data_IF_255013039372
#
_entry.id   IF_255013039372
#
_cell.length_a   1.000
_cell.length_b   1.000
_cell.length_c   1.000
_cell.angle_alpha   90.00
_cell.angle_beta   90.00
_cell.angle_gamma   90.00
#
_symmetry.space_group_name_H-M   'P 1'
#
loop_
_entity.id
_entity.type
_entity.pdbx_description
1 polymer ?
#
# COMPACT_ATOMS: atom_id res chain seq x y z
N UNK A 1 -6.23 1.11 -48.76
CA UNK A 1 -6.81 0.98 -47.68
C UNK A 1 -5.32 0.43 -46.40
N UNK A 2 -5.46 1.36 -45.28
CA UNK A 2 -4.71 0.58 -44.12
C UNK A 2 -5.37 0.81 -43.67
N UNK A 3 -6.65 0.33 -42.46
CA UNK A 3 -7.02 0.87 -41.31
C UNK A 3 -6.39 0.57 -39.92
N UNK A 4 -5.66 1.30 -39.63
CA UNK A 4 -4.92 1.09 -38.46
C UNK A 4 -6.22 0.39 -37.49
N UNK A 5 -6.07 -0.45 -37.16
CA UNK A 5 -6.88 -1.22 -36.13
C UNK A 5 -6.61 -0.22 -34.66
N UNK A 6 -7.52 0.17 -34.24
CA UNK A 6 -7.88 0.88 -33.36
C UNK A 6 -7.98 0.25 -31.92
N UNK A 7 -6.66 0.23 -31.06
CA UNK A 7 -5.83 -0.21 -30.31
C UNK A 7 -6.99 -0.48 -29.18
N UNK A 8 -7.22 -1.40 -28.92
CA UNK A 8 -8.21 -2.18 -27.19
C UNK A 8 -8.00 -1.25 -26.08
N UNK A 9 -8.66 -0.72 -26.08
CA UNK A 9 -8.01 0.01 -23.99
C UNK A 9 -8.65 -1.39 -23.34
N UNK A 10 -8.01 -2.00 -22.29
CA UNK A 10 -8.20 -1.76 -21.02
C UNK A 10 -7.96 -0.82 -19.85
N UNK A 11 -8.95 -0.32 -19.14
CA UNK A 11 -8.70 0.40 -18.01
C UNK A 11 -8.58 0.07 -16.36
N UNK A 12 -7.74 -0.20 -15.67
CA UNK A 12 -7.26 -0.60 -14.97
C UNK A 12 -7.77 0.28 -13.10
N UNK A 13 -8.82 -0.14 -12.57
CA UNK A 13 -9.44 0.44 -11.07
C UNK A 13 -8.61 0.00 -10.04
N UNK A 14 -7.55 0.31 -9.11
CA UNK A 14 -7.44 -0.16 -8.49
C UNK A 14 -6.52 0.75 -7.55
N UNK A 15 -6.24 0.66 -5.96
CA UNK A 15 -5.44 1.44 -5.38
C UNK A 15 -3.89 1.30 -5.63
N UNK A 16 -3.18 2.01 -4.90
CA UNK A 16 -2.30 2.35 -5.35
C UNK A 16 -0.70 1.89 -4.63
N UNK A 17 0.81 1.27 -4.47
CA UNK A 17 1.76 1.24 -3.77
C UNK A 17 0.50 0.21 -2.39
N UNK A 18 1.14 0.29 -1.07
CA UNK A 18 1.20 -0.61 -0.20
C UNK A 18 -0.50 -0.10 0.39
N UNK A 19 -1.56 -1.38 0.12
CA UNK A 19 -3.01 -0.82 0.87
C UNK A 19 -3.19 -1.91 1.93
N UNK A 20 -3.71 -1.32 2.64
CA UNK A 20 -4.42 -2.47 4.20
C UNK A 20 -5.72 -2.62 3.76
N UNK A 21 -5.83 -3.79 4.05
CA UNK A 21 -7.42 -4.52 4.22
C UNK A 21 -7.70 -4.24 5.42
N UNK A 22 -9.10 -3.10 5.57
CA UNK A 22 -9.29 -2.82 7.16
C UNK A 22 -9.83 -3.96 7.84
N UNK A 23 -10.44 -5.01 7.36
CA UNK A 23 -11.39 -6.14 7.70
C UNK A 23 -10.29 -7.23 8.38
N UNK A 24 -8.85 -7.45 7.50
CA UNK A 24 -8.07 -8.14 7.78
C UNK A 24 -6.79 -7.84 8.70
N UNK A 25 -6.41 -6.58 8.70
CA UNK A 25 -5.08 -5.64 9.23
C UNK A 25 -4.00 -6.03 8.45
N UNK A 26 -4.04 -6.97 7.27
CA UNK A 26 -3.04 -7.24 5.86
C UNK A 26 -2.79 -6.34 5.25
N UNK A 27 -1.48 -6.27 4.90
CA UNK A 27 -1.02 -4.51 3.78
C UNK A 27 -0.55 -5.81 2.45
N UNK A 28 -1.18 -5.03 1.75
CA UNK A 28 -1.12 -5.57 0.18
C UNK A 28 -0.09 -4.64 -0.41
N UNK A 29 1.28 -4.94 -1.08
CA UNK A 29 1.40 -4.04 -2.70
C UNK A 29 0.77 -4.31 -4.00
N UNK A 30 0.31 -3.66 -4.33
CA UNK A 30 -0.86 -3.48 -5.13
C UNK A 30 0.07 -3.50 -6.60
N UNK A 31 1.04 -2.53 -6.31
CA UNK A 31 1.96 -2.04 -7.56
C UNK A 31 2.47 -3.59 -8.41
N UNK A 32 2.94 -4.43 -7.10
CA UNK A 32 3.06 -5.66 -7.28
C UNK A 32 1.40 -6.94 -8.10
N UNK A 33 0.58 -6.40 -7.93
CA UNK A 33 -0.59 -7.31 -8.40
C UNK A 33 -0.14 -6.40 -10.02
N UNK A 34 -0.74 -5.38 -10.11
CA UNK A 34 -0.31 -4.80 -11.35
C UNK A 34 0.71 -5.17 -12.50
N UNK A 35 1.93 -4.93 -12.06
CA UNK A 35 3.15 -5.30 -12.52
C UNK A 35 3.24 -6.56 -12.85
N UNK A 36 2.95 -7.81 -12.25
CA UNK A 36 3.19 -9.06 -12.28
C UNK A 36 2.21 -9.42 -12.85
N UNK A 37 0.91 -9.37 -12.30
CA UNK A 37 -0.81 -9.84 -13.05
C UNK A 37 -1.27 -9.40 -13.88
N UNK A 38 -1.60 -8.24 -13.32
CA UNK A 38 -2.91 -7.65 -14.55
C UNK A 38 -1.99 -6.92 -15.77
N UNK A 39 -1.01 -6.18 -15.82
CA UNK A 39 -0.64 -5.17 -17.05
C UNK A 39 -0.03 -6.70 -17.93
N UNK A 40 0.88 -7.88 -17.53
CA UNK A 40 0.97 -8.20 -18.77
C UNK A 40 -0.09 -9.51 -19.12
N UNK A 41 -1.02 -9.90 -18.23
CA UNK A 41 -2.21 -10.43 -18.61
C UNK A 41 -3.43 -9.67 -20.08
N UNK A 42 -3.20 -8.32 -19.48
CA UNK A 42 -4.27 -7.43 -20.33
C UNK A 42 -2.60 -7.35 -21.68
N UNK A 43 -1.61 -7.20 -21.77
CA UNK A 43 -0.78 -6.72 -23.00
C UNK A 43 -0.99 -8.15 -23.48
N UNK A 44 -1.14 -9.29 -23.44
CA UNK A 44 -0.73 -10.65 -23.86
C UNK A 44 -2.28 -10.94 -24.34
N UNK A 45 -3.25 -10.36 -24.14
CA UNK A 45 -4.57 -10.94 -24.41
C UNK A 45 -5.02 -9.40 -25.82
N UNK A 46 -3.52 -8.45 -25.90
CA UNK A 46 -3.68 -7.51 -26.86
C UNK A 46 -4.21 -6.25 -26.85
N UNK A 47 -4.52 -6.32 -25.63
CA UNK A 47 -4.94 -4.68 -25.30
C UNK A 47 -4.20 -3.54 -24.77
N UNK A 48 -3.81 -2.52 -24.60
CA UNK A 48 -3.50 -1.02 -24.20
C UNK A 48 -4.14 -1.37 -22.69
N UNK A 49 -2.96 -1.47 -21.97
CA UNK A 49 -3.23 -1.32 -20.50
C UNK A 49 -2.73 -0.11 -19.35
N UNK A 50 -4.09 0.45 -19.23
CA UNK A 50 -3.69 1.96 -18.80
C UNK A 50 -4.78 2.13 -17.53
N UNK A 51 -3.80 2.25 -16.57
CA UNK A 51 -4.25 2.31 -14.85
C UNK A 51 -4.34 3.71 -14.58
N UNK A 52 -5.58 3.81 -13.57
CA UNK A 52 -6.16 4.94 -13.39
C UNK A 52 -5.32 6.36 -12.67
N UNK A 53 -4.54 5.72 -11.64
CA UNK A 53 -2.87 6.95 -11.46
C UNK A 53 -2.73 7.27 -12.61
N UNK A 54 -2.24 6.82 -13.67
CA UNK A 54 -2.06 7.96 -14.55
C UNK A 54 -3.00 9.01 -15.27
N UNK A 55 -3.94 9.04 -14.63
CA UNK A 55 -4.93 9.53 -15.84
C UNK A 55 -5.74 10.96 -14.57
N UNK A 56 -5.09 11.26 -13.63
CA UNK A 56 -5.99 11.87 -12.46
C UNK A 56 -5.11 13.49 -12.26
N UNK A 57 -6.50 14.57 -12.80
CA UNK A 57 -5.88 16.05 -12.83
C UNK A 57 -5.63 16.88 -11.18
N UNK A 58 -5.82 18.44 -11.69
CA UNK A 58 -6.25 19.06 -10.17
C UNK A 58 -7.16 20.24 -10.59
N UNK A 59 -8.23 19.72 -11.36
CA UNK A 59 -8.96 20.06 -11.77
C UNK A 59 -10.69 20.20 -11.88
N UNK A 60 -10.02 19.06 -13.48
CA UNK A 60 -10.87 18.81 -14.72
C UNK A 60 -11.41 16.77 -13.81
N UNK A 61 -10.66 16.65 -12.69
CA UNK A 61 -10.56 15.47 -12.12
C UNK A 61 -11.59 14.08 -13.04
N UNK A 62 -13.06 14.19 -13.49
CA UNK A 62 -13.55 13.79 -13.28
C UNK A 62 -14.00 13.11 -14.76
N UNK A 63 -13.94 13.89 -15.59
CA UNK A 63 -14.38 13.93 -17.13
C UNK A 63 -13.88 12.87 -17.97
N UNK A 64 -12.05 12.58 -17.91
CA UNK A 64 -11.41 12.01 -18.45
C UNK A 64 -11.59 10.39 -17.72
N UNK A 65 -11.50 10.28 -16.78
CA UNK A 65 -11.98 9.04 -16.39
C UNK A 65 -12.82 8.00 -16.18
N UNK A 66 -14.45 9.48 -15.89
CA UNK A 66 -15.19 8.71 -16.65
C UNK A 66 -15.43 8.29 -17.98
N UNK A 67 -14.97 8.91 -18.80
CA UNK A 67 -14.71 8.52 -20.40
C UNK A 67 -14.14 7.31 -20.62
N UNK A 68 -13.01 6.90 -20.03
CA UNK A 68 -12.40 5.84 -19.79
C UNK A 68 -13.42 4.52 -19.02
N UNK A 69 -14.15 5.12 -18.51
CA UNK A 69 -14.81 3.62 -17.26
C UNK A 69 -15.74 3.86 -18.54
N UNK A 70 -16.93 4.49 -19.30
CA UNK A 70 -17.90 4.69 -20.31
C UNK A 70 -16.92 4.26 -21.68
N UNK A 71 -16.08 4.52 -22.30
CA UNK A 71 -15.53 3.75 -23.71
C UNK A 71 -14.25 3.25 -23.42
N UNK A 72 -14.00 2.21 -22.40
CA UNK A 72 -13.05 1.40 -22.68
C UNK A 72 -13.37 -0.32 -22.83
N UNK A 73 -12.99 -0.68 -24.17
CA UNK A 73 -13.28 -2.12 -24.17
C UNK A 73 -13.34 -2.92 -22.95
N UNK A 74 -12.10 -2.98 -22.15
CA UNK A 74 -12.43 -4.10 -20.52
C UNK A 74 -12.22 -3.20 -19.82
N UNK A 75 -12.66 -3.41 -18.84
CA UNK A 75 -12.16 -2.40 -17.07
C UNK A 75 -11.79 -4.03 -16.40
N UNK A 76 -10.63 -4.05 -16.18
CA UNK A 76 -10.33 -4.83 -14.96
C UNK A 76 -10.15 -4.21 -13.30
N UNK A 77 -11.10 -4.15 -12.61
CA UNK A 77 -10.98 -3.65 -10.88
C UNK A 77 -10.65 -4.44 -10.15
N UNK A 78 -9.46 -4.02 -9.18
CA UNK A 78 -8.61 -4.99 -8.00
C UNK A 78 -9.54 -3.84 -6.99
N UNK A 79 -10.54 -5.02 -6.06
CA UNK A 79 -11.04 -4.37 -4.98
C UNK A 79 -10.17 -4.94 -3.69
N UNK A 80 -9.38 -5.39 -4.06
CA UNK A 80 -8.40 -6.54 -2.41
C UNK A 80 -8.38 -5.80 -1.38
N UNK A 81 -8.16 -4.14 -1.10
CA UNK A 81 -8.35 -3.39 0.21
C UNK A 81 -9.54 -2.60 -0.21
N UNK A 82 -10.40 -2.61 -0.86
CA UNK A 82 -11.21 -2.08 -0.01
C UNK A 82 -11.26 -0.04 -0.65
N UNK A 83 -10.60 0.01 -1.76
CA UNK A 83 -10.15 0.98 -1.67
C UNK A 83 -11.29 2.07 -2.20
N UNK A 84 -11.70 3.03 -1.33
CA UNK A 84 -13.41 3.59 -2.06
C UNK A 84 -13.49 4.38 -3.01
N UNK A 85 -11.96 4.69 -3.90
CA UNK A 85 -12.14 5.23 -5.30
C UNK A 85 -12.03 4.58 -6.05
N UNK A 86 -11.84 2.87 -6.26
CA UNK A 86 -11.76 2.05 -7.09
C UNK A 86 -13.31 1.02 -6.61
N UNK A 87 -13.83 0.99 -6.11
CA UNK A 87 -15.08 0.95 -5.40
C UNK A 87 -15.72 1.81 -6.22
N UNK A 88 -15.94 2.86 -5.73
CA UNK A 88 -16.82 3.97 -6.46
C UNK A 88 -16.50 4.14 -8.54
N UNK A 89 -15.23 4.19 -8.57
CA UNK A 89 -15.64 3.45 -9.93
C UNK A 89 -15.65 2.41 -10.95
N UNK A 90 -15.81 1.47 -10.12
CA UNK A 90 -16.65 -0.08 -10.55
C UNK A 90 -17.79 0.49 -10.24
N UNK A 91 -18.63 1.17 -9.21
CA UNK A 91 -19.81 0.91 -9.58
C UNK A 91 -20.23 1.82 -10.62
N UNK A 92 -19.52 3.28 -11.00
CA UNK A 92 -19.76 3.77 -12.24
C UNK A 92 -19.68 3.30 -13.51
N UNK A 93 -18.49 2.20 -13.70
CA UNK A 93 -18.40 1.11 -14.91
C UNK A 93 -19.93 0.33 -15.14
N UNK A 94 -20.08 -0.06 -13.78
CA UNK A 94 -21.28 -1.26 -13.90
C UNK A 94 -22.72 0.10 -13.81
N UNK A 95 -22.40 1.08 -13.55
CA UNK A 95 -23.93 1.78 -14.47
C UNK A 95 -23.96 2.11 -15.96
N UNK A 96 -22.75 2.21 -16.30
CA UNK A 96 -22.33 3.05 -17.54
C UNK A 96 -22.50 1.87 -19.30
N UNK A 97 -21.74 0.69 -18.24
CA UNK A 97 -22.08 -0.15 -19.51
C UNK A 97 -22.25 -1.76 -19.09
N UNK A 98 -23.05 -2.27 -19.82
CA UNK A 98 -23.49 -3.57 -19.35
C UNK A 98 -22.36 -5.34 -19.13
N UNK A 99 -21.45 -4.86 -19.59
CA UNK A 99 -20.29 -6.18 -20.11
C UNK A 99 -18.93 -5.49 -19.89
N UNK A 100 -17.73 -6.29 -20.18
CA UNK A 100 -16.44 -6.67 -20.42
C UNK A 100 -16.10 -5.99 -19.11
N UNK A 101 -16.61 -6.20 -17.43
CA UNK A 101 -15.85 -5.58 -16.43
C UNK A 101 -15.61 -7.41 -15.86
N UNK A 102 -14.31 -6.97 -15.42
CA UNK A 102 -13.39 -8.02 -14.66
C UNK A 102 -13.46 -7.85 -13.23
N UNK A 103 -13.55 -8.19 -12.25
CA UNK A 103 -13.04 -7.74 -10.76
C UNK A 103 -12.03 -8.77 -10.15
N UNK A 104 -10.97 -8.56 -9.52
CA UNK A 104 -9.97 -9.04 -8.80
C UNK A 104 -9.81 -8.57 -7.42
N UNK A 105 -10.10 -9.70 -6.38
CA UNK A 105 -9.57 -9.66 -5.04
C UNK A 105 -8.98 -11.18 -4.55
N UNK A 106 -8.39 -10.40 -3.56
CA UNK A 106 -7.28 -11.54 -2.85
C UNK A 106 -8.04 -12.31 -2.05
N UNK A 107 -7.88 -13.68 -2.19
CA UNK A 107 -8.62 -14.90 -1.93
C UNK A 107 -9.48 -14.29 0.17
N UNK A 108 -8.28 -14.27 0.90
CA UNK A 108 -8.73 -13.69 1.89
C UNK A 108 -9.23 -12.09 1.73
N UNK A 109 -10.49 -12.24 2.97
CA UNK A 109 -11.37 -11.36 3.19
C UNK A 109 -12.74 -11.67 2.66
N UNK A 110 -13.55 -10.39 3.50
CA UNK A 110 -15.19 -10.80 2.53
C UNK A 110 -15.05 -10.45 1.08
N UNK A 111 -16.23 -11.08 0.51
CA UNK A 111 -16.59 -10.29 -0.80
C UNK A 111 -17.80 -9.14 -0.38
N UNK A 112 -18.02 -7.81 -0.66
CA UNK A 112 -19.27 -7.71 -0.57
C UNK A 112 -20.39 -7.98 -1.04
N UNK A 113 -21.30 -7.88 -0.27
CA UNK A 113 -22.35 -8.70 -0.70
C UNK A 113 -23.14 -8.23 -1.93
N UNK A 114 -23.00 -6.96 -2.64
CA UNK A 114 -23.40 -6.42 -3.91
C UNK A 114 -22.75 -7.19 -5.22
N UNK A 115 -21.49 -7.28 -4.47
CA UNK A 115 -20.25 -8.10 -5.99
C UNK A 115 -20.41 -9.13 -5.44
N UNK A 116 -20.99 -10.25 -4.71
CA UNK A 116 -20.57 -11.89 -4.65
C UNK A 116 -21.36 -12.23 -5.36
N UNK A 117 -22.37 -11.47 -6.68
CA UNK A 117 -22.77 -12.64 -7.52
C UNK A 117 -21.89 -12.23 -9.03
N UNK A 118 -20.70 -11.25 -8.92
CA UNK A 118 -19.80 -11.36 -9.96
C UNK A 118 -19.02 -12.34 -9.76
N UNK A 119 -18.54 -12.75 -11.27
CA UNK A 119 -17.71 -13.35 -11.27
C UNK A 119 -16.05 -13.21 -11.50
N UNK A 120 -15.55 -12.85 -9.98
CA UNK A 120 -14.15 -12.75 -9.52
C UNK A 120 -12.67 -13.59 -10.06
N UNK A 121 -11.79 -12.87 -10.27
CA UNK A 121 -10.57 -13.28 -10.91
C UNK A 121 -9.57 -13.54 -9.15
N UNK A 122 -9.45 -14.22 -8.78
CA UNK A 122 -8.78 -14.28 -7.33
C UNK A 122 -7.60 -15.04 -7.30
N UNK A 123 -6.77 -14.23 -6.51
CA UNK A 123 -5.35 -14.27 -6.35
C UNK A 123 -5.18 -14.79 -4.87
N UNK A 124 -3.85 -14.91 -4.24
CA UNK A 124 -3.51 -14.88 -3.16
C UNK A 124 -1.69 -14.17 -3.11
N UNK A 125 -1.43 -13.16 -2.08
CA UNK A 125 -0.40 -12.66 -1.62
C UNK A 125 0.14 -13.21 -0.53
N UNK A 126 1.67 -13.12 -0.53
CA UNK A 126 2.72 -13.66 0.50
C UNK A 126 3.20 -12.81 0.99
N UNK A 127 2.53 -12.38 2.20
CA UNK A 127 2.90 -10.86 3.19
C UNK A 127 2.31 -9.74 1.74
N UNK A 128 3.44 -9.21 1.72
CA UNK A 128 2.96 -7.91 0.40
C UNK A 128 3.32 -8.11 -0.70
N UNK A 129 4.03 -9.13 -0.85
CA UNK A 129 4.12 -9.34 -2.27
C UNK A 129 3.39 -10.35 -2.67
N UNK A 130 3.31 -10.99 -3.99
CA UNK A 130 3.09 -12.40 -5.06
C UNK A 130 3.83 -12.65 -5.04
N UNK A 131 4.06 -14.22 -4.70
CA UNK A 131 4.69 -15.25 -5.12
C UNK A 131 4.58 -15.58 -6.71
N UNK A 132 6.37 -16.18 -7.18
CA UNK A 132 6.33 -16.16 -8.73
C UNK A 132 5.54 -17.30 -9.08
N UNK A 133 5.13 -18.60 -8.74
CA UNK A 133 4.01 -18.96 -8.97
C UNK A 133 2.58 -18.71 -8.91
N UNK A 134 2.05 -18.04 -7.84
CA UNK A 134 1.14 -17.18 -7.97
C UNK A 134 0.75 -16.35 -9.04
N UNK A 135 1.58 -15.51 -9.06
CA UNK A 135 1.60 -14.51 -10.30
C UNK A 135 1.62 -15.10 -11.87
N UNK A 136 1.87 -15.94 -11.88
CA UNK A 136 2.09 -17.30 -13.05
C UNK A 136 0.77 -17.31 -13.33
N UNK A 137 0.50 -18.54 -12.57
CA UNK A 137 -1.22 -19.14 -12.29
C UNK A 137 -2.10 -17.64 -12.66
N UNK A 138 -2.30 -16.68 -11.92
CA UNK A 138 -3.19 -16.00 -12.20
C UNK A 138 -2.92 -15.07 -13.38
N UNK A 139 -1.91 -14.84 -13.79
CA UNK A 139 -2.11 -14.08 -14.91
C UNK A 139 -2.21 -15.26 -16.03
N UNK A 140 -2.56 -16.42 -16.05
CA UNK A 140 -2.68 -17.00 -17.03
C UNK A 140 -4.23 -17.15 -17.07
N UNK A 141 -4.96 -17.05 -16.04
CA UNK A 141 -6.30 -17.66 -15.93
C UNK A 141 -6.91 -16.18 -16.01
N UNK A 142 -6.21 -15.01 -15.75
CA UNK A 142 -6.83 -13.46 -16.34
C UNK A 142 -6.76 -13.43 -17.74
N UNK A 143 -6.01 -14.04 -18.67
CA UNK A 143 -5.81 -14.06 -19.42
C UNK A 143 -7.01 -14.54 -20.10
N UNK A 144 -7.44 -15.78 -20.06
CA UNK A 144 -8.36 -16.41 -20.03
C UNK A 144 -9.21 -16.02 -20.19
N UNK A 145 -9.87 -15.18 -19.01
CA UNK A 145 -11.15 -14.45 -18.42
C UNK A 145 -10.69 -13.52 -19.46
N UNK A 146 -10.21 -12.58 -20.10
CA UNK A 146 -10.04 -11.27 -20.34
C UNK A 146 -10.68 -11.72 -21.87
N UNK A 147 -10.26 -13.00 -22.37
CA UNK A 147 -10.59 -13.93 -23.78
C UNK A 147 -11.89 -14.00 -24.05
N UNK A 148 -12.09 -14.72 -23.20
CA UNK A 148 -13.72 -15.05 -22.68
C UNK A 148 -15.17 -14.16 -22.82
N UNK A 149 -14.85 -13.36 -21.76
CA UNK A 149 -15.35 -12.00 -21.71
C UNK A 149 -15.81 -10.99 -22.91
N UNK A 150 -14.28 -10.91 -23.34
CA UNK A 150 -14.70 -10.13 -25.27
C UNK A 150 -15.21 -11.16 -25.99
N UNK A 151 -15.20 -11.99 -26.05
CA UNK A 151 -15.98 -13.19 -26.89
C UNK A 151 -17.35 -13.14 -26.87
N UNK A 152 -17.36 -12.97 -25.75
CA UNK A 152 -19.28 -13.63 -25.06
C UNK A 152 -20.32 -12.34 -24.86
N UNK A 153 -19.89 -11.23 -24.50
CA UNK A 153 -20.81 -9.77 -24.06
C UNK A 153 -21.86 -10.11 -23.52
N UNK A 154 -21.55 -11.28 -22.89
CA UNK A 154 -22.50 -11.62 -21.19
C UNK A 154 -22.43 -10.26 -20.46
N UNK A 155 -23.52 -9.77 -19.74
CA UNK A 155 -24.25 -9.17 -18.92
C UNK A 155 -23.12 -9.02 -17.44
N UNK A 156 -22.66 -8.26 -17.17
CA UNK A 156 -21.93 -8.51 -15.86
C UNK A 156 -21.98 -7.64 -15.01
N UNK A 157 -22.35 -6.26 -15.68
CA UNK A 157 -22.85 -5.90 -14.53
C UNK A 157 -24.76 -5.80 -13.75
N UNK A 158 -24.36 -5.62 -12.63
CA UNK A 158 -25.83 -6.00 -11.57
C UNK A 158 -26.84 -5.16 -12.07
N UNK A 159 -26.65 -3.51 -12.35
CA UNK A 159 -27.56 -2.71 -13.07
C UNK A 159 -28.33 -3.23 -14.27
N UNK A 160 -27.48 -4.12 -15.49
CA UNK A 160 -28.32 -4.65 -16.63
C UNK A 160 -29.08 -5.97 -16.63
N UNK A 161 -28.48 -6.33 -15.62
CA UNK A 161 -29.33 -8.04 -15.30
C UNK A 161 -29.74 -7.80 -14.24
N UNK A 162 -30.56 -6.72 -13.77
CA UNK A 162 -31.92 -6.78 -13.06
C UNK A 162 -33.21 -6.02 -13.66
N UNK A 163 -32.11 -4.84 -14.54
CA UNK A 163 -33.06 -3.75 -15.63
C UNK A 163 -32.51 -3.77 -17.12
N UNK A 164 -33.46 -5.10 -17.40
CA UNK A 164 -32.97 -5.48 -18.75
C UNK A 164 -33.52 -4.37 -20.06
N UNK A 165 -34.34 -3.44 -19.76
CA UNK A 165 -34.98 -2.04 -21.03
C UNK A 165 -34.24 -1.22 -20.95
N UNK A 166 -32.87 -1.23 -20.05
CA UNK A 166 -32.08 0.30 -19.90
C UNK A 166 -31.05 0.25 -20.80
N UNK A 167 -30.96 0.94 -21.53
CA UNK A 167 -29.95 1.79 -22.50
C UNK A 167 -28.55 2.15 -22.18
N UNK A 168 -27.18 1.73 -22.35
CA UNK A 168 -26.30 2.68 -21.92
C UNK A 168 -26.09 3.98 -22.30
N UNK A 169 -25.48 4.78 -21.68
CA UNK A 169 -25.33 6.14 -21.99
C UNK A 169 -24.49 6.32 -22.76
N UNK A 170 -24.27 7.62 -23.89
CA UNK A 170 -23.45 7.61 -24.72
C UNK A 170 -22.62 9.10 -24.72
N UNK A 171 -21.51 8.43 -24.50
CA UNK A 171 -20.41 10.01 -25.21
C UNK A 171 -19.80 10.16 -26.31
N UNK A 172 -20.35 11.70 -26.65
CA UNK A 172 -19.64 12.06 -28.39
C UNK A 172 -18.63 11.46 -28.42
N UNK A 173 -18.15 10.88 -29.87
CA UNK A 173 -17.09 10.75 -29.92
C UNK A 173 -15.69 11.85 -30.07
N UNK A 174 -16.14 13.39 -30.69
CA UNK A 174 -15.52 14.25 -30.31
C UNK A 174 -14.97 14.54 -29.28
N UNK A 175 -15.85 14.45 -28.00
CA UNK A 175 -15.18 14.56 -26.62
C UNK A 175 -14.62 13.56 -26.21
N UNK A 176 -14.49 12.52 -26.36
CA UNK A 176 -14.12 11.11 -26.98
C UNK A 176 -12.42 11.40 -26.72
N UNK A 177 -12.39 12.04 -28.06
CA UNK A 177 -11.11 11.80 -28.47
C UNK A 177 -10.13 13.31 -27.75
N UNK A 178 -10.81 13.87 -27.73
CA UNK A 178 -10.04 15.44 -26.83
C UNK A 178 -9.93 14.47 -25.58
N UNK A 179 -10.17 14.22 -24.43
CA UNK A 179 -9.75 13.45 -23.38
C UNK A 179 -8.71 12.60 -23.52
N UNK A 180 -9.26 11.73 -24.56
CA UNK A 180 -7.89 10.84 -24.48
C UNK A 180 -6.44 11.08 -24.86
N UNK A 181 -6.17 12.23 -25.92
CA UNK A 181 -4.94 13.20 -25.93
C UNK A 181 -4.54 13.26 -25.06
N UNK A 182 -5.22 14.24 -24.42
CA UNK A 182 -4.75 15.14 -22.97
C UNK A 182 -4.30 13.68 -22.03
N UNK A 183 -4.97 12.49 -21.94
CA UNK A 183 -4.66 11.26 -20.73
C UNK A 183 -3.17 10.38 -21.17
N UNK A 184 -3.04 10.52 -22.29
CA UNK A 184 -1.55 9.74 -22.68
C UNK A 184 -0.80 10.78 -23.04
N UNK A 185 -0.56 12.04 -22.82
CA UNK A 185 0.33 12.75 -22.78
C UNK A 185 0.51 12.97 -21.22
N UNK A 186 -0.30 13.03 -20.22
CA UNK A 186 -0.06 13.10 -18.68
C UNK A 186 0.02 11.93 -18.20
N UNK A 187 0.13 10.71 -18.41
CA UNK A 187 0.35 9.14 -18.22
C UNK A 187 1.52 9.39 -18.24
N UNK A 188 2.06 9.39 -19.19
CA UNK A 188 3.89 9.43 -19.67
C UNK A 188 4.39 10.38 -18.58
N UNK A 189 3.60 11.76 -18.28
CA UNK A 189 4.05 12.64 -17.31
C UNK A 189 3.98 11.81 -15.81
N UNK A 190 3.49 11.53 -15.53
CA UNK A 190 3.07 10.82 -13.76
C UNK A 190 3.82 9.48 -13.65
N UNK A 191 4.22 8.49 -14.58
CA UNK A 191 4.38 7.26 -14.65
C UNK A 191 5.90 7.88 -14.47
N UNK A 192 6.45 8.02 -15.03
CA UNK A 192 8.37 8.97 -15.56
C UNK A 192 8.36 9.91 -14.16
N UNK A 193 7.51 10.67 -13.22
CA UNK A 193 7.59 10.72 -12.25
C UNK A 193 7.85 9.90 -11.33
N UNK A 194 6.77 8.87 -11.33
CA UNK A 194 7.17 7.77 -10.19
C UNK A 194 8.11 7.13 -10.47
N UNK A 195 8.50 6.27 -11.45
CA UNK A 195 9.66 5.35 -11.51
C UNK A 195 11.10 6.30 -11.21
N UNK A 196 10.95 7.68 -11.88
CA UNK A 196 12.21 8.82 -11.45
C UNK A 196 12.76 8.47 -9.33
N UNK A 197 10.96 9.08 -8.90
CA UNK A 197 11.08 9.08 -7.44
C UNK A 197 11.45 7.53 -7.00
N UNK A 198 11.01 6.22 -7.51
CA UNK A 198 11.31 5.40 -7.16
C UNK A 198 12.96 4.48 -7.16
N UNK A 199 13.41 5.13 -8.50
CA UNK A 199 14.79 4.85 -9.04
C UNK A 199 15.71 5.50 -7.32
N UNK A 200 15.18 7.13 -7.81
CA UNK A 200 15.99 7.45 -6.74
C UNK A 200 16.15 7.49 -5.41
N UNK A 201 14.78 6.98 -5.29
CA UNK A 201 14.66 6.21 -3.42
C UNK A 201 15.45 4.89 -3.27
N UNK A 202 15.80 4.10 -4.49
CA UNK A 202 16.37 2.89 -4.75
C UNK A 202 18.19 3.05 -4.70
N UNK A 203 18.16 4.76 -4.95
CA UNK A 203 19.65 4.90 -4.43
C UNK A 203 20.16 5.81 -3.31
N UNK A 204 18.73 5.75 -2.40
CA UNK A 204 18.94 6.12 -1.56
C UNK A 204 19.16 8.13 -1.41
N UNK A 205 19.02 8.26 -2.35
CA UNK A 205 18.58 10.13 -3.15
C UNK A 205 17.24 10.69 -2.77
N UNK A 206 17.13 10.65 -1.39
CA UNK A 206 15.55 11.04 -1.11
C UNK A 206 15.35 12.59 -1.21
N UNK A 207 16.44 12.92 -1.32
CA UNK A 207 16.84 14.57 -1.96
C UNK A 207 15.64 15.07 -3.12
N UNK A 208 15.89 13.88 -4.07
CA UNK A 208 15.49 14.06 -5.85
C UNK A 208 14.75 13.34 -5.42
N UNK A 209 14.09 12.23 -4.98
CA UNK A 209 13.00 11.78 -4.72
C UNK A 209 11.65 12.36 -4.61
N UNK A 210 11.77 12.97 -3.40
CA UNK A 210 10.99 14.28 -2.52
C UNK A 210 10.61 15.11 -3.37
N UNK A 211 11.25 15.75 -4.69
CA UNK A 211 10.87 16.55 -5.51
C UNK A 211 10.03 15.78 -6.96
N UNK A 212 10.42 15.01 -7.09
CA UNK A 212 9.68 14.22 -8.15
C UNK A 212 8.04 13.58 -7.12
N UNK A 213 7.81 12.67 -6.04
CA UNK A 213 6.91 13.22 -5.22
C UNK A 213 6.05 14.41 -4.94
N UNK A 214 6.62 15.41 -4.81
CA UNK A 214 5.88 16.83 -4.77
C UNK A 214 5.48 16.92 -5.92
N UNK A 215 5.71 16.54 -7.07
CA UNK A 215 5.35 17.14 -8.74
C UNK A 215 4.40 16.04 -8.53
N UNK A 216 4.22 14.53 -8.69
CA UNK A 216 3.39 13.83 -8.77
C UNK A 216 2.27 13.90 -7.66
N UNK A 217 1.97 14.97 -6.58
CA UNK A 217 1.45 15.07 -5.50
C UNK A 217 0.55 16.30 -6.16
N UNK A 218 1.05 16.85 -6.38
CA UNK A 218 1.11 18.57 -6.98
C UNK A 218 -0.09 18.22 -8.06
N UNK A 219 0.42 17.34 -8.84
CA UNK A 219 -0.66 16.48 -9.93
C UNK A 219 -2.27 16.05 -9.87
N UNK A 220 -1.57 15.02 -8.58
CA UNK A 220 -2.87 13.98 -7.89
C UNK A 220 -3.09 14.56 -6.73
N UNK A 221 -3.78 15.54 -6.27
CA UNK A 221 -3.82 16.20 -4.70
C UNK A 221 -4.31 15.01 -3.84
N UNK A 222 -5.57 14.05 -4.39
CA UNK A 222 -6.56 13.55 -3.93
C UNK A 222 -5.94 11.89 -3.99
N UNK A 223 -4.51 11.44 -3.89
CA UNK A 223 -3.85 10.11 -4.02
C UNK A 223 -3.26 10.57 -2.85
N UNK A 224 -3.78 10.00 -1.90
CA UNK A 224 -2.73 9.75 -0.51
C UNK A 224 -1.02 9.11 -0.57
N UNK A 225 -1.09 8.07 -1.51
CA UNK A 225 0.44 7.33 -1.92
C UNK A 225 1.23 8.86 -2.02
N UNK A 226 0.44 9.58 -3.01
CA UNK A 226 1.78 10.31 -3.22
C UNK A 226 2.53 11.17 -2.26
N UNK A 227 0.83 11.65 -1.73
CA UNK A 227 1.50 12.90 -0.16
C UNK A 227 2.83 11.56 0.50
N UNK A 228 2.06 10.83 1.01
CA UNK A 228 3.00 9.63 2.04
C UNK A 228 4.31 9.33 1.61
N UNK A 229 4.53 9.79 0.17
CA UNK A 229 6.29 9.45 -0.28
C UNK A 229 6.36 10.23 -0.31
N UNK A 230 5.63 11.51 -0.74
CA UNK A 230 6.44 12.98 -0.45
C UNK A 230 6.87 13.46 0.87
N UNK A 231 6.31 13.14 1.65
CA UNK A 231 6.53 13.10 3.19
C UNK A 231 7.74 12.09 3.36
N UNK A 232 7.54 10.90 3.40
CA UNK A 232 8.35 9.86 4.04
C UNK A 232 10.15 10.32 3.22
N UNK A 233 10.60 10.86 1.56
CA UNK A 233 11.34 11.18 1.19
C UNK A 233 11.87 12.65 1.50
N UNK A 234 10.74 13.33 2.31
CA UNK A 234 11.83 14.86 2.83
C UNK A 234 11.88 14.82 4.09
N UNK A 235 11.40 13.83 4.92
CA UNK A 235 12.20 13.96 6.10
C UNK A 235 13.22 12.24 6.46
N UNK A 236 13.60 11.77 5.22
CA UNK A 236 14.63 10.60 5.11
C UNK A 236 15.69 11.51 4.24
N UNK A 237 15.59 12.67 3.65
CA UNK A 237 16.44 13.36 2.73
C UNK A 237 17.61 14.15 3.87
N UNK A 238 17.25 14.76 5.58
CA UNK A 238 17.84 14.36 7.01
C UNK A 238 16.95 14.18 7.60
N UNK A 239 17.11 12.72 8.60
CA UNK A 239 16.36 12.31 9.37
C UNK A 239 16.15 13.02 10.86
N UNK A 240 17.45 14.01 11.01
CA UNK A 240 18.00 14.34 12.27
C UNK A 240 17.17 16.29 12.16
N UNK A 241 17.20 16.53 10.81
CA UNK A 241 17.03 17.96 10.36
C UNK A 241 15.48 18.48 11.11
N UNK A 242 15.18 18.77 11.70
CA UNK A 242 13.25 19.41 12.50
C UNK A 242 13.08 20.19 11.86
N UNK A 243 13.74 20.74 10.89
CA UNK A 243 13.53 21.66 9.47
C UNK A 243 12.46 20.32 8.19
N UNK A 244 13.15 19.73 8.22
CA UNK A 244 12.75 18.64 7.28
C UNK A 244 11.86 17.51 7.80
N UNK A 245 11.76 17.38 9.45
CA UNK A 245 10.85 16.83 10.13
C UNK A 245 9.57 17.78 9.98
N UNK A 246 9.66 18.65 10.19
CA UNK A 246 8.32 19.89 9.88
C UNK A 246 7.60 19.60 8.90
N UNK A 247 8.67 20.05 7.92
CA UNK A 247 8.37 20.56 6.08
C UNK A 247 7.80 18.53 6.01
N UNK A 248 7.92 17.36 6.68
CA UNK A 248 7.48 16.14 6.37
C UNK A 248 6.05 16.22 7.30
N UNK A 249 5.75 16.59 8.19
CA UNK A 249 4.55 16.84 9.16
C UNK A 249 3.71 17.98 8.72
N UNK A 250 3.96 18.65 7.75
CA UNK A 250 3.01 19.77 7.14
C UNK A 250 2.73 19.11 5.45
N UNK A 251 3.82 18.22 4.89
CA UNK A 251 3.26 17.33 4.00
C UNK A 251 1.83 16.47 4.24
N UNK A 252 2.44 15.44 5.23
CA UNK A 252 1.43 14.48 5.44
C UNK A 252 0.06 15.16 5.76
N UNK A 253 0.13 16.04 6.67
CA UNK A 253 -1.33 16.73 7.40
C UNK A 253 -1.89 17.08 5.97
N UNK A 254 -1.92 17.37 4.76
CA UNK A 254 -2.81 17.45 3.57
C UNK A 254 -3.62 16.03 3.78
N UNK A 255 -3.30 14.72 4.33
CA UNK A 255 -4.15 14.04 4.38
C UNK A 255 -5.35 13.63 5.53
N UNK A 256 -5.28 14.84 6.23
CA UNK A 256 -5.92 14.46 7.69
C UNK A 256 -6.59 15.66 7.46
N UNK A 257 -8.12 15.65 7.45
CA UNK A 257 -9.07 16.50 7.07
C UNK A 257 -9.48 16.60 8.31
N UNK A 258 -10.13 18.30 8.75
CA UNK A 258 -10.99 18.55 10.04
C UNK A 258 -10.77 17.46 11.63
N UNK A 259 -9.91 17.74 11.72
CA UNK A 259 -9.20 17.36 13.60
C UNK A 259 -9.71 15.94 13.60
N UNK A 260 -9.45 15.42 12.56
CA UNK A 260 -10.17 13.80 12.70
C UNK A 260 -8.84 12.91 12.52
N UNK A 261 -8.60 12.42 13.68
CA UNK A 261 -7.47 11.17 13.01
C UNK A 261 -7.23 10.45 12.22
N UNK A 262 -6.42 10.43 11.67
CA UNK A 262 -6.65 9.58 10.51
C UNK A 262 -6.23 8.06 10.99
N UNK A 263 -7.21 6.91 9.62
CA UNK A 263 -6.82 5.42 10.91
C UNK A 263 -6.25 4.54 9.74
N UNK A 264 -5.82 5.49 8.54
CA UNK A 264 -4.77 5.01 7.32
C UNK A 264 -3.56 4.28 7.72
N UNK A 265 -3.04 3.18 8.17
CA UNK A 265 -1.74 2.41 8.45
C UNK A 265 -0.74 3.07 7.97
N UNK A 266 -0.49 3.41 6.71
CA UNK A 266 0.80 4.19 6.20
C UNK A 266 1.19 5.11 6.50
N UNK A 267 -0.19 6.45 6.70
CA UNK A 267 -0.18 7.56 6.97
C UNK A 267 0.49 7.53 8.48
N UNK A 268 -0.22 6.40 9.39
CA UNK A 268 0.21 6.83 10.68
C UNK A 268 1.82 5.90 10.67
N UNK A 269 2.31 4.92 10.30
CA UNK A 269 3.61 5.03 10.14
C UNK A 269 4.49 5.60 10.49
N UNK A 270 4.21 6.89 8.82
CA UNK A 270 5.11 7.81 8.18
C UNK A 270 4.81 8.52 9.52
N UNK A 271 3.90 8.89 10.40
CA UNK A 271 3.74 9.98 10.91
C UNK A 271 4.70 10.11 12.14
N UNK A 272 4.44 8.59 12.71
CA UNK A 272 4.85 7.97 13.66
C UNK A 272 6.84 7.88 13.75
N UNK A 273 7.28 7.79 12.51
CA UNK A 273 8.73 7.90 11.94
C UNK A 273 9.16 9.18 12.63
N UNK A 274 8.52 10.31 11.58
CA UNK A 274 8.84 11.57 11.60
C UNK A 274 8.91 12.11 12.92
N UNK A 275 7.79 11.61 13.88
CA UNK A 275 7.67 12.31 15.15
C UNK A 275 8.88 11.44 16.11
N UNK A 276 9.11 10.43 15.78
CA UNK A 276 10.35 9.30 16.44
C UNK A 276 11.23 10.35 16.46
N UNK A 277 11.60 10.00 14.93
CA UNK A 277 13.06 11.23 14.68
C UNK A 277 12.93 12.46 15.40
N UNK A 278 11.98 13.33 15.17
CA UNK A 278 11.90 14.82 16.05
C UNK A 278 12.58 14.57 17.48
N UNK A 279 11.83 13.60 18.34
CA UNK A 279 12.58 13.25 19.64
C UNK A 279 13.68 12.91 19.81
N UNK A 280 14.36 12.18 19.25
CA UNK A 280 15.32 12.19 18.94
C UNK A 280 16.48 13.38 18.54
N UNK A 281 15.88 14.47 17.34
CA UNK A 281 16.45 15.87 17.52
C UNK A 281 16.47 17.06 18.35
N UNK A 282 15.45 16.69 18.79
CA UNK A 282 14.79 17.64 20.34
C UNK A 282 15.01 17.37 21.53
N UNK A 283 14.50 15.91 21.75
CA UNK A 283 14.20 15.65 23.52
C UNK A 283 12.87 16.33 23.91
N UNK A 284 12.20 16.65 22.80
CA UNK A 284 10.60 17.19 23.29
C UNK A 284 9.91 15.76 23.42
N UNK A 285 9.41 15.90 25.30
CA UNK A 285 8.42 14.74 25.24
C UNK A 285 6.86 14.58 24.29
N UNK A 286 6.96 16.23 24.07
CA UNK A 286 5.33 15.66 23.47
C UNK A 286 5.42 15.00 21.60
N UNK A 287 6.84 14.93 21.61
CA UNK A 287 7.08 14.24 20.04
C UNK A 287 6.89 12.68 19.71
N UNK A 288 7.49 12.35 21.48
CA UNK A 288 7.91 11.06 21.76
C UNK A 288 6.49 10.72 21.97
N UNK A 289 5.16 11.24 22.91
CA UNK A 289 3.68 10.82 22.79
C UNK A 289 3.36 10.88 21.87
N UNK A 290 3.34 11.98 20.86
CA UNK A 290 2.89 11.89 19.34
C UNK A 290 3.13 10.54 18.57
N UNK A 291 4.64 10.28 18.68
CA UNK A 291 4.94 9.04 18.13
C UNK A 291 4.48 7.81 18.51
N UNK A 292 4.19 7.38 19.87
CA UNK A 292 3.65 6.49 21.00
C UNK A 292 1.94 6.17 20.13
N UNK A 293 1.44 7.46 20.10
CA UNK A 293 -0.30 7.30 19.33
C UNK A 293 0.00 6.85 18.09
N UNK A 294 1.01 7.56 17.47
CA UNK A 294 0.72 7.06 16.09
C UNK A 294 1.27 5.61 15.48
N UNK A 295 2.10 5.04 16.43
CA UNK A 295 2.45 3.70 16.16
C UNK A 295 1.57 2.55 16.74
N UNK A 296 0.87 3.22 18.25
CA UNK A 296 0.20 2.66 18.81
C UNK A 296 -1.00 2.09 17.91
N UNK A 297 -1.67 3.00 17.70
CA UNK A 297 -2.51 3.26 16.58
C UNK A 297 -2.23 2.58 15.52
N UNK A 298 -1.12 2.54 14.90
CA UNK A 298 -0.62 1.35 13.36
C UNK A 298 -1.05 0.07 14.13
N UNK A 299 -0.74 -0.13 15.21
CA UNK A 299 -0.34 -1.60 15.38
C UNK A 299 -1.41 -1.77 15.87
N UNK A 300 -2.66 -1.60 16.80
CA UNK A 300 -3.82 -1.85 16.98
C UNK A 300 -4.69 -2.04 15.61
N UNK A 301 -4.37 -1.44 14.46
CA UNK A 301 -5.41 -1.50 13.20
C UNK A 301 -4.57 -3.10 12.83
N UNK A 302 -3.69 -2.95 12.37
CA UNK A 302 -2.70 -3.42 11.33
C UNK A 302 -1.98 -4.93 12.48
N UNK A 303 -1.84 -4.92 14.25
CA UNK A 303 -0.92 -6.36 14.04
C UNK A 303 0.45 -6.14 13.18
N UNK A 304 0.79 -5.63 13.03
CA UNK A 304 2.38 -5.20 12.14
C UNK A 304 3.30 -5.15 12.90
N UNK A 305 4.37 -5.75 12.50
CA UNK A 305 5.04 -6.03 13.66
C UNK A 305 6.59 -4.99 13.68
N UNK A 306 6.32 -4.44 12.73
CA UNK A 306 7.56 -3.08 12.51
C UNK A 306 6.79 -1.79 13.40
N UNK A 307 5.71 -1.65 13.21
CA UNK A 307 5.16 -0.69 13.70
C UNK A 307 4.51 -0.95 15.34
N UNK A 308 4.42 -2.06 15.80
CA UNK A 308 4.94 -2.85 17.27
C UNK A 308 6.04 -2.49 17.55
N UNK A 309 7.27 -3.03 16.84
CA UNK A 309 8.47 -2.52 17.55
C UNK A 309 8.40 -1.46 17.51
N UNK A 310 8.18 -0.35 17.10
CA UNK A 310 8.64 0.83 17.35
C UNK A 310 7.82 1.47 18.73
N UNK A 311 6.85 1.28 18.38
CA UNK A 311 5.60 1.33 19.42
C UNK A 311 6.32 1.00 21.00
N UNK A 312 7.03 -0.65 20.73
CA UNK A 312 7.15 -0.64 22.11
C UNK A 312 8.45 -0.01 22.20
N UNK A 313 9.30 0.28 21.58
CA UNK A 313 10.37 1.22 21.45
C UNK A 313 9.89 2.71 21.75
N UNK A 314 9.05 3.12 21.75
CA UNK A 314 8.87 4.93 22.28
C UNK A 314 8.41 4.65 23.32
N UNK A 315 7.77 3.59 23.15
CA UNK A 315 7.01 3.10 25.22
C UNK A 315 8.60 3.00 26.18
N UNK A 316 9.21 2.42 25.64
CA UNK A 316 10.71 2.12 26.65
C UNK A 316 11.49 3.28 26.93
N UNK A 317 11.64 4.11 26.32
CA UNK A 317 11.96 5.49 25.95
C UNK A 317 11.33 5.99 26.55
N UNK A 318 9.79 6.44 26.91
CA UNK A 318 9.04 7.19 27.57
C UNK A 318 9.30 7.05 29.01
N UNK A 319 9.50 5.68 29.42
CA UNK A 319 9.76 5.17 30.47
C UNK A 319 11.12 5.72 31.04
N UNK A 320 11.94 5.91 30.04
CA UNK A 320 13.49 6.43 30.73
C UNK A 320 13.62 7.87 31.02
N UNK A 321 12.04 8.57 30.47
CA UNK A 321 12.58 10.08 30.20
C UNK A 321 11.09 10.38 31.65
N UNK A 322 10.61 10.24 31.66
CA UNK A 322 8.99 10.65 32.42
C UNK A 322 9.50 10.41 34.19
N UNK A 323 9.38 11.22 34.53
CA UNK A 323 9.64 11.64 36.02
C UNK A 323 8.41 10.73 37.11
N UNK A 324 7.50 10.96 36.46
CA UNK A 324 6.15 9.67 37.28
C UNK A 324 6.50 7.99 37.44
N UNK A 325 6.33 7.94 38.32
CA UNK A 325 6.67 6.56 38.52
C UNK A 325 5.62 5.81 38.14
N UNK A 326 4.42 6.03 38.04
CA UNK A 326 2.93 5.27 37.86
C UNK A 326 3.05 4.75 36.02
N UNK A 327 3.77 6.17 35.43
CA UNK A 327 3.73 6.38 33.98
C UNK A 327 5.19 5.64 33.48
N UNK A 328 6.29 5.35 34.13
CA UNK A 328 7.52 4.43 33.89
C UNK A 328 7.14 3.08 34.08
N UNK A 329 6.19 2.61 35.24
CA UNK A 329 5.74 1.20 35.66
C UNK A 329 4.68 0.85 34.22
N UNK A 330 3.94 1.89 34.06
CA UNK A 330 2.73 2.01 32.62
C UNK A 330 3.68 1.73 31.39
N UNK A 331 4.56 2.47 30.99
CA UNK A 331 5.34 2.07 29.89
C UNK A 331 6.08 1.09 29.78
N UNK A 332 6.52 0.85 30.41
CA UNK A 332 7.36 -0.70 30.74
C UNK A 332 6.61 -1.72 30.52
N UNK A 333 5.82 -1.82 30.98
CA UNK A 333 4.32 -3.04 31.50
C UNK A 333 3.89 -3.09 29.86
N UNK A 334 3.46 -1.78 29.42
CA UNK A 334 2.84 -1.88 27.82
C UNK A 334 3.71 -2.12 26.72
N UNK A 335 5.22 -1.88 26.97
CA UNK A 335 5.98 -2.03 25.93
C UNK A 335 6.53 -3.70 25.95
N UNK A 336 6.55 -4.22 27.19
CA UNK A 336 6.64 -5.58 26.88
C UNK A 336 5.29 -6.39 26.42
N UNK A 337 4.25 -5.81 27.40
CA UNK A 337 2.82 -6.59 26.40
C UNK A 337 2.82 -6.65 25.14
N UNK A 338 3.38 -5.67 24.20
CA UNK A 338 3.37 -5.39 22.76
C UNK A 338 4.29 -6.42 22.37
N UNK A 339 5.72 -6.37 23.15
CA UNK A 339 6.53 -7.43 22.11
C UNK A 339 6.44 -8.90 22.32
N UNK A 340 5.55 -9.36 23.35
CA UNK A 340 4.74 -10.78 24.23
C UNK A 340 3.79 -10.56 22.78
N UNK A 341 2.93 -9.78 22.22
CA UNK A 341 2.06 -10.30 21.30
C UNK A 341 2.88 -10.33 20.19
N UNK A 342 3.81 -9.06 19.44
CA UNK A 342 4.32 -9.67 18.75
C UNK A 342 5.27 -11.04 18.48
N UNK A 343 5.88 -11.62 19.38
CA UNK A 343 6.36 -13.43 19.64
C UNK A 343 5.57 -14.07 19.55
N UNK A 344 4.57 -14.04 20.48
CA UNK A 344 3.20 -14.65 20.02
C UNK A 344 3.00 -14.69 18.40
N UNK A 345 2.43 -13.47 17.77
CA UNK A 345 1.91 -13.36 16.32
C UNK A 345 3.01 -14.30 15.14
N UNK A 346 4.21 -13.55 15.94
CA UNK A 346 5.69 -14.34 14.19
C UNK A 346 5.50 -15.56 14.45
N UNK A 347 5.76 -16.20 15.62
CA UNK A 347 5.62 -17.39 16.13
C UNK A 347 4.88 -18.21 15.31
N UNK A 348 3.48 -17.96 15.75
CA UNK A 348 2.26 -18.80 15.36
C UNK A 348 2.81 -18.71 13.16
N UNK A 349 2.83 -17.46 12.99
CA UNK A 349 3.31 -17.03 11.59
C UNK A 349 4.62 -18.22 10.96
N UNK A 350 5.88 -18.20 12.11
CA UNK A 350 6.38 -19.37 11.81
C UNK A 350 6.39 -20.96 11.19
N UNK A 351 5.35 -21.14 12.42
CA UNK A 351 4.77 -22.40 12.88
C UNK A 351 4.05 -23.02 11.65
N UNK A 352 2.78 -22.37 11.61
CA UNK A 352 1.84 -22.53 10.81
C UNK A 352 1.37 -22.16 8.93
N UNK A 353 2.09 -21.00 9.09
CA UNK A 353 2.36 -20.63 7.58
C UNK A 353 3.23 -20.90 6.66
N UNK A 354 2.73 -20.70 5.74
CA UNK A 354 4.17 -20.84 4.53
C UNK A 354 4.94 -20.02 4.67
N UNK A 355 5.98 -20.47 5.35
CA UNK A 355 6.86 -19.02 5.92
C UNK A 355 8.20 -19.38 5.13
N UNK A 356 8.53 -20.03 4.68
CA UNK A 356 9.64 -20.30 3.59
C UNK A 356 9.84 -19.63 2.70
N UNK A 357 8.54 -19.41 2.22
CA UNK A 357 8.43 -18.62 0.82
C UNK A 357 7.96 -16.91 0.81
N UNK A 358 8.15 -16.57 2.06
CA UNK A 358 8.25 -15.01 2.57
C UNK A 358 9.16 -14.52 2.42
N UNK A 359 9.33 -13.11 1.54
CA UNK A 359 10.18 -12.14 1.41
C UNK A 359 10.79 -11.64 2.75
N UNK A 360 10.10 -10.93 3.58
CA UNK A 360 10.49 -10.34 4.46
C UNK A 360 10.90 -11.21 6.11
N UNK A 361 10.85 -12.60 5.37
CA UNK A 361 11.80 -13.51 6.31
C UNK A 361 12.79 -13.31 7.25
N UNK A 362 13.67 -12.55 6.44
CA UNK A 362 14.92 -11.91 7.39
C UNK A 362 14.34 -10.94 8.30
N UNK A 363 13.43 -10.40 8.44
CA UNK A 363 12.87 -9.55 9.55
C UNK A 363 12.01 -9.74 10.42
N UNK A 364 11.34 -11.19 10.12
CA UNK A 364 10.41 -11.89 10.81
C UNK A 364 11.29 -11.98 11.89
N UNK A 365 12.45 -13.17 11.67
CA UNK A 365 13.36 -13.65 12.17
C UNK A 365 13.99 -12.42 13.11
N UNK A 366 14.72 -11.52 12.66
CA UNK A 366 15.50 -10.31 13.59
C UNK A 366 14.58 -9.71 14.61
N UNK A 367 12.74 -9.77 14.13
CA UNK A 367 11.89 -9.36 15.41
C UNK A 367 11.41 -10.15 16.59
N UNK A 368 11.60 -11.51 15.86
CA UNK A 368 11.77 -12.62 17.27
C UNK A 368 12.77 -12.66 18.05
N UNK A 369 13.97 -12.13 17.16
CA UNK A 369 15.11 -12.35 18.12
C UNK A 369 15.43 -10.95 19.68
N UNK A 370 14.75 -9.97 18.34
CA UNK A 370 14.84 -8.77 19.43
C UNK A 370 13.44 -8.70 20.47
N UNK A 371 12.66 -8.77 19.71
CA UNK A 371 11.60 -9.09 20.65
C UNK A 371 12.00 -10.11 22.20
N UNK A 372 11.56 -11.24 21.60
CA UNK A 372 12.57 -12.14 22.88
C UNK A 372 13.71 -12.02 23.75
N UNK A 373 14.28 -10.97 23.31
CA UNK A 373 15.81 -10.53 24.04
C UNK A 373 14.86 -9.66 24.77
N UNK A 374 14.04 -8.39 24.75
CA UNK A 374 13.40 -7.44 25.16
C UNK A 374 12.56 -8.21 26.38
N UNK A 375 11.61 -9.21 25.84
CA UNK A 375 11.07 -10.10 27.63
C UNK A 375 11.96 -11.37 28.22
N UNK A 376 13.10 -11.03 28.39
CA UNK A 376 13.83 -11.83 28.95
C UNK A 376 14.29 -13.51 28.44
N UNK A 377 13.36 -13.89 27.40
CA UNK A 377 13.69 -14.78 26.69
C UNK A 377 15.30 -15.00 26.13
N UNK A 378 16.23 -15.31 26.74
CA UNK A 378 17.72 -15.06 25.92
C UNK A 378 17.46 -16.72 25.00
N UNK A 379 17.22 -18.09 24.91
CA UNK A 379 17.24 -18.75 24.35
C UNK A 379 16.67 -18.99 22.85
N UNK A 380 15.36 -18.60 23.16
CA UNK A 380 14.38 -17.85 21.72
C UNK A 380 15.64 -17.14 21.45
N UNK A 381 15.69 -15.95 21.54
CA UNK A 381 16.96 -14.75 21.31
C UNK A 381 17.68 -15.21 20.30
N UNK A 382 18.41 -15.77 21.36
CA UNK A 382 20.05 -16.41 20.05
C UNK A 382 19.37 -17.29 18.95
N UNK A 383 18.30 -18.21 19.51
CA UNK A 383 17.76 -19.09 18.08
C UNK A 383 17.15 -18.76 17.08
N UNK A 384 16.76 -17.38 16.96
CA UNK A 384 15.90 -16.51 16.06
C UNK A 384 17.62 -15.43 15.52
N UNK A 385 18.10 -15.39 16.25
CA UNK A 385 19.41 -14.29 16.05
C UNK A 385 20.77 -15.13 14.73
N UNK A 386 20.45 -16.72 15.54
CA UNK A 386 21.27 -17.61 14.54
C UNK A 386 20.81 -17.82 13.21
N UNK A 387 18.87 -17.57 12.87
CA UNK A 387 18.35 -18.04 11.98
C UNK A 387 18.24 -16.77 10.79
N UNK A 388 18.18 -15.56 12.16
CA UNK A 388 18.26 -14.49 10.69
C UNK A 388 19.71 -14.26 10.05
N UNK A 389 20.74 -14.70 10.95
CA UNK A 389 22.31 -14.67 10.21
C UNK A 389 22.40 -15.74 9.08
N UNK A 390 21.75 -16.50 9.45
CA UNK A 390 21.77 -17.90 8.86
C UNK A 390 21.34 -17.55 7.25
N UNK A 391 20.55 -16.56 6.87
CA UNK A 391 19.83 -15.90 5.85
C UNK A 391 20.66 -14.89 5.29
N UNK A 392 22.00 -14.59 5.14
CA UNK A 392 23.28 -14.12 4.99
C UNK A 392 22.40 -12.47 4.83
N UNK A 393 21.97 -12.02 5.75
CA UNK A 393 21.47 -10.47 5.80
C UNK A 393 22.82 -9.38 5.20
N UNK A 394 22.64 -8.46 4.71
CA UNK A 394 23.58 -7.56 4.19
C UNK A 394 24.16 -6.59 5.39
N UNK A 395 24.96 -6.32 4.99
CA UNK A 395 26.10 -5.79 6.36
C UNK A 395 24.81 -4.22 6.68
N UNK A 396 24.01 -3.48 6.12
CA UNK A 396 23.35 -2.74 6.16
C UNK A 396 21.75 -3.27 7.21
N UNK A 397 21.38 -4.26 6.97
CA UNK A 397 20.73 -5.34 7.72
C UNK A 397 20.89 -5.47 9.25
N UNK A 398 22.65 -6.04 9.16
CA UNK A 398 23.17 -6.83 10.24
C UNK A 398 23.15 -5.17 11.38
N UNK A 399 23.57 -4.25 10.94
CA UNK A 399 23.87 -2.88 11.77
C UNK A 399 22.01 -1.98 11.68
N UNK A 400 21.16 -2.46 11.22
CA UNK A 400 19.90 -2.21 11.49
C UNK A 400 19.49 -3.48 12.80
N UNK A 401 19.76 -4.53 12.82
CA UNK A 401 19.31 -5.57 14.11
C UNK A 401 20.19 -5.18 15.19
N UNK A 402 21.51 -4.83 15.10
CA UNK A 402 22.38 -4.82 15.82
C UNK A 402 21.78 -3.77 16.88
N UNK A 403 21.91 -2.41 16.17
CA UNK A 403 21.09 -0.83 16.64
C UNK A 403 19.83 -1.16 17.58
N UNK A 404 19.00 -2.14 16.96
CA UNK A 404 18.10 -2.17 17.67
C UNK A 404 18.33 -2.78 19.07
N UNK A 405 18.90 -4.03 18.78
CA UNK A 405 19.30 -4.97 20.34
C UNK A 405 20.08 -4.15 21.21
N UNK A 406 21.19 -3.26 20.60
CA UNK A 406 21.98 -2.43 21.62
C UNK A 406 20.68 -2.11 22.89
N UNK A 407 20.22 -0.92 22.17
CA UNK A 407 19.09 0.08 22.53
C UNK A 407 18.17 -0.95 23.80
N UNK A 408 17.96 -2.21 23.21
CA UNK A 408 17.15 -2.90 24.30
C UNK A 408 17.94 -3.32 25.14
N UNK A 409 19.42 -3.85 25.09
CA UNK A 409 20.00 -4.29 25.90
C UNK A 409 20.57 -2.94 27.26
N UNK A 410 19.93 -1.73 27.15
CA UNK A 410 20.26 -0.47 27.49
C UNK A 410 18.74 0.02 28.03
N UNK A 411 18.13 -0.76 27.92
CA UNK A 411 16.60 -0.83 28.68
C UNK A 411 16.72 -1.73 30.04
#
# INVERSE_FOLDING_TARGET
>A
MNSSSKTKICFVIMGFGKKTDPDLGKTYDLDKTYKNIIKPAVEEAGFECVRADEIKDSGLIDKSMYALLMQADLVVADITTFNPNAIYELGIRHGVRPYSTIILKEKSGKIPFDLDHNRMCMYSHLGEDIGVDEAERCKKYLVELIENVVKQEQVDSPLYEFIREINPPILPESEYVELIEDLADREKAIFALVEKAKLEMSNSNFTQAAKFWEKAGNNSPSEPYFIQQWALCTYKSAPSDVTKLSDALNIISLLVVDDHQTNDPETLGISGAIYKNMWWATKDLSSLDRAIEHYGKCFNITNDYYNGENYAFCLGEKAKTVEDEEEQIYSKFAAKKVRQQIVKDLTDLVEVGDFESRIDKKWVYASLSNCNLAIENVSDAEKYEQLFMSLNPENWEVETFNNSKNKIQGE
#
